data_IF_858947175399
#
_entry.id   IF_858947175399
#
_cell.length_a   1.000
_cell.length_b   1.000
_cell.length_c   1.000
_cell.angle_alpha   90.00
_cell.angle_beta   90.00
_cell.angle_gamma   90.00
#
_symmetry.space_group_name_H-M   'P 1'
#
loop_
_entity.id
_entity.type
_entity.pdbx_description
1 polymer ?
#
# COMPACT_ATOMS: atom_id res chain seq x y z
N UNK A 1 -3.00 -5.27 19.18
CA UNK A 1 -3.87 -5.09 17.87
C UNK A 1 -2.47 -4.41 16.73
N UNK A 2 -1.78 -5.53 16.41
CA UNK A 2 -0.90 -5.01 15.38
C UNK A 2 -1.48 -4.28 13.85
N UNK A 3 -1.28 -3.08 13.95
CA UNK A 3 -1.82 -1.86 13.27
C UNK A 3 -1.31 -2.08 11.84
N UNK A 4 -1.57 -3.49 11.22
CA UNK A 4 -0.89 -3.33 10.00
C UNK A 4 -1.80 -2.63 8.92
N UNK A 5 -1.22 -1.80 7.99
CA UNK A 5 -1.86 -1.45 6.89
C UNK A 5 -2.49 -2.38 6.13
N UNK A 6 -3.55 -2.54 5.21
CA UNK A 6 -4.44 -3.75 4.57
C UNK A 6 -3.62 -2.96 3.66
N UNK A 7 -3.29 -4.34 2.89
CA UNK A 7 -2.74 -3.97 1.39
C UNK A 7 -3.87 -3.05 0.64
N UNK A 8 -3.70 -2.26 -0.53
CA UNK A 8 -4.64 -1.37 -1.22
C UNK A 8 -5.24 -2.26 -2.18
N UNK A 9 -6.38 -1.89 -2.20
CA UNK A 9 -7.09 -3.20 -3.80
C UNK A 9 -6.61 -2.08 -4.77
N UNK A 10 -6.08 -2.53 -5.97
CA UNK A 10 -6.13 -2.00 -7.20
C UNK A 10 -7.50 -1.48 -7.40
N UNK A 11 -7.39 -0.41 -7.54
CA UNK A 11 -8.96 -0.06 -8.36
C UNK A 11 -9.16 -0.45 -10.16
N UNK A 12 -10.31 -0.50 -10.19
CA UNK A 12 -10.72 -0.97 -11.86
C UNK A 12 -10.26 0.16 -12.75
N UNK A 13 -10.32 -0.01 -13.91
CA UNK A 13 -9.73 1.01 -14.91
C UNK A 13 -10.90 2.13 -14.85
N UNK A 14 -12.20 1.76 -14.81
CA UNK A 14 -13.17 2.42 -15.27
C UNK A 14 -13.08 3.41 -13.75
N UNK A 15 -12.79 2.81 -12.86
CA UNK A 15 -13.12 4.11 -11.58
C UNK A 15 -12.32 5.13 -11.87
N UNK A 16 -10.88 5.14 -12.80
CA UNK A 16 -10.05 6.04 -13.37
C UNK A 16 -10.61 6.87 -14.28
N UNK A 17 -11.73 8.06 -13.47
CA UNK A 17 -12.51 8.69 -14.58
C UNK A 17 -11.50 9.17 -15.96
N UNK A 18 -11.74 7.89 -17.32
CA UNK A 18 -11.90 8.19 -18.36
C UNK A 18 -10.95 9.55 -19.28
N UNK A 19 -9.52 9.82 -18.39
CA UNK A 19 -8.38 10.73 -19.59
C UNK A 19 -8.35 11.40 -18.49
N UNK A 20 -8.10 12.01 -17.66
CA UNK A 20 -7.27 13.22 -16.99
C UNK A 20 -8.20 14.36 -16.38
N UNK A 21 -9.85 14.17 -15.89
CA UNK A 21 -10.89 15.16 -15.92
C UNK A 21 -10.76 15.16 -13.89
N UNK A 22 -10.98 14.03 -13.43
CA UNK A 22 -10.95 14.70 -11.72
C UNK A 22 -9.76 14.14 -11.41
N UNK A 23 -9.29 15.22 -10.61
CA UNK A 23 -7.97 15.24 -9.67
C UNK A 23 -8.75 15.43 -8.33
N UNK A 24 -8.37 14.48 -7.79
CA UNK A 24 -7.22 13.42 -7.58
C UNK A 24 -7.49 12.27 -8.30
N UNK A 25 -6.99 11.72 -9.04
CA UNK A 25 -6.15 10.42 -9.75
C UNK A 25 -6.30 9.11 -8.62
N UNK A 26 -7.14 8.30 -8.93
CA UNK A 26 -7.50 7.12 -7.76
C UNK A 26 -6.03 6.47 -7.99
N UNK A 27 -4.94 6.35 -9.04
CA UNK A 27 -4.07 5.50 -9.29
C UNK A 27 -3.14 6.19 -8.21
N UNK A 28 -2.79 7.69 -8.23
CA UNK A 28 -2.07 8.34 -7.33
C UNK A 28 -2.12 7.75 -5.62
N UNK A 29 -4.04 7.97 -4.87
CA UNK A 29 -3.89 7.32 -4.07
C UNK A 29 -3.49 5.94 -3.39
N UNK A 30 -4.02 5.02 -4.61
CA UNK A 30 -3.74 3.83 -4.59
C UNK A 30 -2.01 3.36 -4.53
N UNK A 31 -0.97 4.55 -5.54
CA UNK A 31 0.15 3.91 -5.55
C UNK A 31 0.68 4.15 -3.75
N UNK A 32 0.37 5.42 -3.14
CA UNK A 32 0.67 5.88 -1.97
C UNK A 32 0.22 5.06 -1.26
N UNK A 33 -0.68 4.72 -0.94
CA UNK A 33 -0.61 3.48 -0.01
C UNK A 33 -0.24 2.14 -0.01
N UNK A 34 0.43 1.40 -1.81
CA UNK A 34 0.74 0.45 -1.80
C UNK A 34 2.38 0.90 -1.27
N UNK A 35 3.07 2.02 -1.89
CA UNK A 35 4.05 2.60 -1.49
C UNK A 35 4.26 1.83 0.67
N UNK A 36 3.64 2.83 1.20
CA UNK A 36 3.42 2.98 2.36
C UNK A 36 2.99 1.09 2.64
N UNK A 37 2.47 0.32 2.60
CA UNK A 37 2.06 -1.08 2.40
C UNK A 37 3.34 -1.73 2.62
N UNK A 38 4.06 -1.56 1.12
CA UNK A 38 5.28 -2.31 1.25
C UNK A 38 6.60 -1.92 1.97
N UNK A 39 6.53 -0.90 2.43
CA UNK A 39 7.35 -0.67 3.20
C UNK A 39 7.42 -1.14 4.32
N UNK A 40 5.90 -1.66 5.33
CA UNK A 40 5.61 -2.10 6.09
C UNK A 40 5.84 -3.34 6.29
N UNK A 41 5.59 -4.30 5.59
CA UNK A 41 5.87 -5.55 4.73
C UNK A 41 7.22 -5.72 4.99
N UNK A 42 8.09 -4.88 4.32
CA UNK A 42 9.75 -5.44 4.27
C UNK A 42 9.87 -4.71 5.52
N UNK A 43 10.03 -3.96 6.50
CA UNK A 43 10.37 -3.72 7.73
C UNK A 43 9.44 -4.77 8.67
N UNK A 44 8.62 -5.74 8.66
CA UNK A 44 7.76 -6.56 9.33
C UNK A 44 8.45 -8.10 9.20
N UNK A 45 8.69 -8.00 7.87
CA UNK A 45 9.80 -9.63 7.58
C UNK A 45 11.24 -9.41 8.57
N UNK A 46 12.09 -8.11 8.09
CA UNK A 46 13.32 -7.23 8.92
C UNK A 46 13.32 -7.73 10.69
N UNK A 47 12.20 -7.37 10.89
CA UNK A 47 12.25 -7.11 12.31
C UNK A 47 11.73 -8.92 12.70
N UNK A 48 10.99 -9.65 12.38
CA UNK A 48 10.86 -11.06 12.44
C UNK A 48 12.08 -11.89 12.88
N UNK A 49 12.96 -11.24 11.48
CA UNK A 49 14.53 -12.19 11.30
C UNK A 49 15.30 -12.02 12.72
N UNK A 50 15.19 -10.65 13.06
CA UNK A 50 15.75 -10.59 14.76
C UNK A 50 15.54 -10.58 15.86
N UNK A 51 13.75 -11.28 16.00
CA UNK A 51 14.03 -11.54 16.89
C UNK A 51 14.00 -13.13 17.39
N UNK A 52 14.40 -13.72 16.40
CA UNK A 52 15.14 -15.32 16.92
C UNK A 52 16.54 -15.41 16.83
N UNK A 53 17.22 -14.82 18.18
CA UNK A 53 18.37 -15.32 18.67
C UNK A 53 18.26 -14.89 20.19
N UNK A 54 17.81 -15.49 20.68
CA UNK A 54 18.00 -15.44 22.72
C UNK A 54 18.41 -16.80 22.86
#
# INVERSE_FOLDING_TARGET
MQNKLPKPIRPDNDDCCGGGGCCPCVWDTYFNALDLWEEQDAKEKALADKDETD
#
